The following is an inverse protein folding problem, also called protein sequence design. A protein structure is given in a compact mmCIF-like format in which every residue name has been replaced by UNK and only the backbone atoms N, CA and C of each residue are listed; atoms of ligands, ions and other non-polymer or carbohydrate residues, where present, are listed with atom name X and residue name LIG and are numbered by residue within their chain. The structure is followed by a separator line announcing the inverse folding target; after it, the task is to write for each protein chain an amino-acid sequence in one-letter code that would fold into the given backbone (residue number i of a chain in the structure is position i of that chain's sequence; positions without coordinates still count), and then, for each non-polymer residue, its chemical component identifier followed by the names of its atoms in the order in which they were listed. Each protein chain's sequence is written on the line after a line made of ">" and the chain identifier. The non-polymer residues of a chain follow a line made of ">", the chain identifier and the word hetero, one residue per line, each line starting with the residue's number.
data_IF_670699482828
#
_entry.id   IF_670699482828
#
_cell.length_a   1.000
_cell.length_b   1.000
_cell.length_c   1.000
_cell.angle_alpha   90.00
_cell.angle_beta   90.00
_cell.angle_gamma   90.00
#
_symmetry.space_group_name_H-M   'P 1'
#
loop_
_entity.id
_entity.type
_entity.pdbx_description
1 polymer ?
#
# COMPACT_ATOMS: atom_id res chain seq x y z
N UNK A 1 -5.77 -12.69 -5.80
CA UNK A 1 -4.79 -11.80 -4.99
C UNK A 1 -3.80 -10.96 -5.72
N UNK A 2 -3.82 -9.44 -5.66
CA UNK A 2 -3.28 -8.74 -6.44
C UNK A 2 -1.69 -9.23 -6.75
N UNK A 3 -0.93 -9.24 -5.64
CA UNK A 3 0.35 -9.76 -5.82
C UNK A 3 0.88 -10.85 -6.61
N UNK A 4 0.28 -12.35 -6.77
CA UNK A 4 0.65 -13.60 -7.42
C UNK A 4 -0.28 -12.91 -8.65
N UNK A 5 -1.17 -12.34 -8.64
CA UNK A 5 -2.01 -12.05 -10.31
C UNK A 5 -0.42 -11.20 -11.20
N UNK A 6 -0.53 -10.49 -10.54
CA UNK A 6 0.95 -9.41 -11.19
C UNK A 6 2.11 -9.73 -11.86
N UNK A 7 2.33 -11.76 -10.22
CA UNK A 7 3.36 -11.92 -10.37
C UNK A 7 3.55 -13.08 -11.79
N UNK A 8 2.28 -13.77 -11.46
CA UNK A 8 1.52 -14.63 -13.24
C UNK A 8 1.74 -13.72 -14.27
N UNK A 9 1.15 -12.76 -14.00
CA UNK A 9 1.06 -11.72 -15.28
C UNK A 9 2.65 -10.97 -16.29
N UNK A 10 3.47 -11.18 -14.62
CA UNK A 10 4.93 -10.84 -15.46
C UNK A 10 5.81 -12.14 -15.60
N UNK A 11 5.31 -12.94 -15.44
CA UNK A 11 5.82 -14.36 -16.25
C UNK A 11 5.33 -14.29 -17.21
N UNK A 12 3.45 -14.76 -17.84
CA UNK A 12 3.34 -15.04 -18.73
C UNK A 12 3.66 -13.82 -19.53
N UNK A 13 4.13 -12.78 -19.36
CA UNK A 13 4.51 -11.78 -20.59
C UNK A 13 5.95 -12.02 -21.13
N UNK A 14 6.32 -12.22 -20.11
CA UNK A 14 7.98 -12.51 -20.09
C UNK A 14 8.50 -14.30 -21.18
N UNK A 15 7.18 -14.93 -20.59
CA UNK A 15 7.69 -16.64 -20.89
C UNK A 15 6.81 -16.90 -22.44
N UNK A 16 5.60 -16.22 -22.31
CA UNK A 16 4.37 -16.10 -23.44
C UNK A 16 3.63 -17.72 -23.04
N UNK A 17 3.79 -18.36 -22.05
CA UNK A 17 3.47 -19.75 -21.63
C UNK A 17 2.45 -19.24 -20.29
N UNK A 18 1.27 -20.51 -20.50
CA UNK A 18 0.65 -20.98 -18.94
C UNK A 18 1.44 -20.31 -18.04
N UNK A 19 1.45 -20.37 -16.71
CA UNK A 19 1.86 -20.59 -15.63
C UNK A 19 1.37 -22.09 -15.17
N UNK A 20 2.51 -22.65 -15.02
CA UNK A 20 2.26 -24.13 -14.35
C UNK A 20 2.02 -24.01 -13.08
N UNK A 21 1.09 -25.34 -12.57
CA UNK A 21 0.78 -25.21 -11.12
C UNK A 21 1.72 -25.22 -10.42
N UNK A 22 2.69 -25.95 -10.75
CA UNK A 22 3.97 -26.02 -9.68
C UNK A 22 4.54 -25.07 -9.10
N UNK A 23 4.74 -23.81 -10.54
CA UNK A 23 5.21 -21.88 -10.30
C UNK A 23 4.40 -21.38 -9.39
N UNK A 24 3.04 -21.79 -9.60
CA UNK A 24 1.97 -21.00 -8.65
C UNK A 24 2.30 -21.99 -7.17
N UNK A 25 2.17 -22.51 -6.76
CA UNK A 25 2.23 -23.60 -5.79
C UNK A 25 3.73 -22.71 -5.10
N UNK A 26 4.75 -22.75 -6.25
CA UNK A 26 6.13 -22.72 -5.25
C UNK A 26 5.79 -21.05 -5.16
N UNK A 27 5.64 -20.20 -5.70
CA UNK A 27 5.39 -18.77 -5.65
C UNK A 27 4.60 -18.30 -4.37
N UNK A 28 3.53 -18.99 -4.06
CA UNK A 28 2.73 -18.78 -2.59
C UNK A 28 3.41 -19.22 -1.53
N UNK A 29 4.21 -20.94 -1.64
CA UNK A 29 5.04 -21.36 -0.72
C UNK A 29 6.27 -20.41 0.08
N UNK A 30 6.77 -19.83 -1.37
CA UNK A 30 8.30 -19.06 -0.79
C UNK A 30 7.32 -17.35 -0.67
N UNK A 31 6.22 -17.19 -0.60
CA UNK A 31 5.99 -15.58 -0.32
C UNK A 31 5.23 -16.29 1.14
N UNK A 32 4.78 -17.21 1.71
CA UNK A 32 4.12 -17.23 2.44
C UNK A 32 5.39 -17.57 3.60
N UNK A 33 6.32 -18.46 3.03
CA UNK A 33 7.68 -18.27 4.04
C UNK A 33 8.92 -17.11 4.58
N UNK A 34 8.68 -16.40 3.36
CA UNK A 34 9.14 -15.14 3.22
C UNK A 34 8.58 -14.05 4.47
N UNK A 35 6.92 -14.16 4.22
CA UNK A 35 6.40 -13.26 5.21
C UNK A 35 6.62 -14.02 6.34
N UNK A 36 6.75 -15.12 7.05
CA UNK A 36 6.66 -15.25 7.96
C UNK A 36 8.08 -15.49 8.67
N UNK A 37 9.33 -15.72 7.80
CA UNK A 37 10.87 -15.16 8.28
C UNK A 37 10.49 -13.67 8.78
N UNK A 38 10.34 -12.24 7.47
CA UNK A 38 9.72 -11.11 7.84
C UNK A 38 9.76 -10.81 8.99
N UNK A 39 8.05 -11.39 9.56
CA UNK A 39 7.63 -11.36 10.48
C UNK A 39 8.37 -11.52 12.00
N UNK A 40 9.02 -13.14 12.32
CA UNK A 40 10.22 -12.97 13.28
C UNK A 40 11.20 -12.19 13.27
N UNK A 41 11.65 -11.74 12.26
CA UNK A 41 13.05 -11.31 12.20
C UNK A 41 13.10 -9.63 12.51
N UNK A 42 11.95 -8.94 11.67
CA UNK A 42 11.44 -7.51 12.23
C UNK A 42 9.91 -7.48 12.96
N UNK A 43 10.23 -7.76 13.93
CA UNK A 43 9.14 -7.15 15.10
C UNK A 43 8.39 -5.83 15.09
N UNK A 44 9.29 -5.22 14.68
CA UNK A 44 8.65 -3.80 14.32
C UNK A 44 7.96 -3.23 13.42
N UNK A 45 7.77 -4.20 12.33
CA UNK A 45 6.80 -3.92 11.35
C UNK A 45 5.30 -3.69 11.47
N UNK A 46 4.73 -3.90 12.48
CA UNK A 46 3.92 -3.26 13.02
C UNK A 46 3.61 -1.77 13.06
N UNK A 47 4.54 -1.31 13.99
CA UNK A 47 4.72 -0.01 13.91
C UNK A 47 4.97 1.04 12.81
N UNK A 48 5.89 0.45 11.87
CA UNK A 48 5.76 0.73 10.70
C UNK A 48 4.46 1.23 9.32
N UNK A 49 3.90 0.01 10.09
CA UNK A 49 2.09 -0.26 9.35
C UNK A 49 1.64 1.35 8.84
N UNK A 50 1.26 2.07 10.09
CA UNK A 50 0.51 3.62 9.83
C UNK A 50 1.47 4.70 9.22
N UNK A 51 2.82 4.26 8.29
CA UNK A 51 3.98 4.72 8.08
C UNK A 51 3.53 4.08 6.21
N UNK A 52 3.48 3.41 6.31
CA UNK A 52 3.44 2.20 5.21
C UNK A 52 1.80 2.75 4.12
N UNK A 53 0.59 2.83 5.55
CA UNK A 53 -0.95 2.88 4.95
C UNK A 53 -0.65 4.52 4.81
N UNK A 54 0.10 5.71 5.67
CA UNK A 54 0.21 6.74 5.24
C UNK A 54 0.40 7.50 3.46
N UNK A 55 1.40 6.65 3.25
CA UNK A 55 2.04 7.00 2.09
C UNK A 55 1.14 6.18 0.75
N UNK A 56 0.53 5.28 1.15
CA UNK A 56 -0.51 4.80 0.46
C UNK A 56 -2.14 5.45 0.21
N UNK A 57 -2.06 6.28 1.30
CA UNK A 57 -3.77 6.67 1.47
C UNK A 57 -4.14 7.64 0.43
N UNK A 58 -2.67 8.75 -0.38
CA UNK A 58 -2.82 8.94 -1.38
C UNK A 58 -3.52 8.94 -2.92
N UNK A 59 -2.67 7.25 -2.74
CA UNK A 59 -3.01 6.44 -4.21
C UNK A 59 -4.45 5.67 -4.12
N UNK A 60 -4.78 5.84 -2.66
CA UNK A 60 -6.39 5.05 -2.76
C UNK A 60 -7.30 5.74 -2.71
N UNK A 61 -7.34 6.93 -2.00
CA UNK A 61 -8.48 8.20 -1.76
C UNK A 61 -8.11 9.73 -3.16
N UNK A 62 -6.92 10.21 -3.11
CA UNK A 62 -6.55 11.20 -3.66
C UNK A 62 -6.65 10.77 -5.10
N UNK A 63 -5.69 9.71 -5.56
CA UNK A 63 -6.11 9.85 -6.98
C UNK A 63 -7.25 9.46 -7.47
N UNK A 64 -8.05 8.32 -7.40
CA UNK A 64 -9.10 8.92 -8.05
C UNK A 64 -10.08 9.63 -8.02
N UNK A 65 -10.42 10.34 -7.13
CA UNK A 65 -10.76 11.68 -7.34
C UNK A 65 -10.67 12.65 -7.98
N UNK A 66 -9.00 12.94 -8.51
CA UNK A 66 -8.34 13.41 -9.04
C UNK A 66 -8.56 13.24 -10.53
N UNK A 67 -8.33 11.40 -10.60
CA UNK A 67 -8.44 11.46 -11.65
C UNK A 67 -9.30 11.52 -12.52
N UNK A 68 -10.82 10.84 -11.86
CA UNK A 68 -12.28 11.63 -11.87
C UNK A 68 -12.57 12.82 -12.70
N UNK A 69 -12.13 14.20 -11.92
CA UNK A 69 -12.10 15.16 -12.47
C UNK A 69 -11.11 15.47 -13.67
N UNK A 70 -9.66 14.78 -13.75
CA UNK A 70 -8.92 15.00 -14.70
C UNK A 70 -10.02 14.56 -16.55
N UNK A 71 -10.99 13.61 -16.26
CA UNK A 71 -11.74 12.87 -17.22
C UNK A 71 -12.60 13.18 -17.37
N UNK A 72 -13.69 13.55 -16.24
CA UNK A 72 -14.67 14.01 -17.10
C UNK A 72 -15.30 15.59 -17.29
N UNK A 73 -14.23 16.35 -17.07
CA UNK A 73 -13.75 17.98 -16.57
C UNK A 73 -15.31 19.03 -16.61
N UNK A 74 -16.00 18.55 -15.18
CA UNK A 74 -17.16 18.65 -14.93
C UNK A 74 -16.74 20.36 -15.02
N UNK A 75 -18.07 20.85 -15.25
CA UNK A 75 -17.97 22.41 -14.75
C UNK A 75 -17.46 22.86 -13.60
N UNK A 76 -16.47 24.05 -13.68
CA UNK A 76 -16.05 24.73 -12.56
C UNK A 76 -17.16 24.65 -11.67
N UNK A 77 -17.06 24.73 -10.21
CA UNK A 77 -18.54 24.63 -9.60
C UNK A 77 -19.56 23.91 -9.57
N UNK A 78 -19.90 23.10 -10.59
CA UNK A 78 -20.79 21.65 -10.02
C UNK A 78 -20.07 21.01 -8.89
N UNK A 79 -21.48 21.01 -8.07
CA UNK A 79 -21.57 19.96 -6.95
C UNK A 79 -20.38 18.43 -7.05
N UNK A 80 -20.81 17.86 -7.99
CA UNK A 80 -20.04 16.92 -8.03
C UNK A 80 -18.30 17.20 -8.41
N UNK A 81 -17.89 18.42 -8.66
CA UNK A 81 -16.69 18.51 -8.70
C UNK A 81 -16.58 19.10 -7.41
N UNK A 82 -17.10 19.59 -6.30
CA UNK A 82 -16.75 20.27 -5.31
C UNK A 82 -16.47 19.28 -4.29
N UNK A 83 -17.45 18.47 -4.53
CA UNK A 83 -17.22 16.85 -3.54
C UNK A 83 -16.28 16.12 -4.36
N UNK A 84 -15.73 15.84 -5.38
CA UNK A 84 -14.47 15.14 -5.95
C UNK A 84 -13.10 16.11 -5.75
N UNK A 85 -13.08 16.96 -5.64
CA UNK A 85 -12.09 17.90 -5.08
C UNK A 85 -11.86 17.89 -3.82
N UNK A 86 -12.87 18.31 -2.74
CA UNK A 86 -12.51 18.31 -1.04
C UNK A 86 -12.16 16.86 -0.76
N UNK A 87 -12.93 15.98 -1.11
CA UNK A 87 -12.32 14.49 -1.00
C UNK A 87 -11.12 13.97 -1.40
N UNK A 88 -10.44 14.83 -2.56
CA UNK A 88 -9.26 14.37 -2.61
C UNK A 88 -8.33 15.79 -1.60
N UNK A 89 -8.60 16.84 -1.90
CA UNK A 89 -7.43 17.38 -0.90
C UNK A 89 -8.01 16.82 0.47
N UNK A 90 -9.02 16.11 0.79
CA UNK A 90 -9.49 15.32 2.29
C UNK A 90 -8.45 14.50 2.73
N UNK A 91 -8.29 13.82 1.86
CA UNK A 91 -7.00 12.29 1.49
C UNK A 91 -5.83 12.65 1.20
N UNK A 92 -5.15 13.24 0.73
CA UNK A 92 -4.32 14.10 0.86
C UNK A 92 -3.72 14.73 2.30
N UNK A 93 -4.84 15.23 2.78
CA UNK A 93 -4.18 16.02 3.98
C UNK A 93 -4.51 14.54 5.25
N UNK A 94 -5.13 13.97 5.24
CA UNK A 94 -5.25 12.57 6.18
C UNK A 94 -3.84 12.18 5.91
N UNK A 95 -3.36 11.80 4.49
CA UNK A 95 -2.10 11.06 4.34
C UNK A 95 -1.19 12.13 5.08
N UNK A 96 -1.14 13.37 5.21
CA UNK A 96 0.20 14.14 5.71
C UNK A 96 0.07 13.52 7.17
N UNK A 97 -1.41 13.88 7.79
CA UNK A 97 -1.31 13.88 9.37
C UNK A 97 -0.71 12.51 9.75
N UNK A 98 -1.76 11.18 9.24
CA UNK A 98 -0.81 10.35 9.32
C UNK A 98 0.42 9.63 9.27
N UNK A 99 1.46 10.28 8.37
CA UNK A 99 3.17 10.42 8.12
C UNK A 99 2.90 10.65 9.21
N UNK A 100 3.08 12.17 10.10
CA UNK A 100 3.41 12.67 11.11
C UNK A 100 2.95 12.15 12.24
N UNK A 101 1.94 11.47 12.37
CA UNK A 101 1.81 10.88 13.65
C UNK A 101 2.48 9.38 13.29
N UNK A 102 2.62 8.75 12.45
CA UNK A 102 3.73 7.76 12.21
C UNK A 102 4.52 7.78 13.29
N UNK A 103 5.30 9.00 12.10
CA UNK A 103 6.69 9.77 12.69
C UNK A 103 6.80 9.91 14.36
N UNK A 104 5.80 10.51 14.57
CA UNK A 104 6.07 10.97 15.99
C UNK A 104 5.42 9.52 17.29
N UNK A 105 4.81 8.49 16.65
CA UNK A 105 4.95 7.72 17.44
C UNK A 105 6.10 6.61 17.34
N UNK A 106 7.24 6.88 16.17
CA UNK A 106 8.85 6.34 16.07
C UNK A 106 8.82 7.21 17.08
N UNK A 107 9.43 8.48 16.89
CA UNK A 107 10.12 9.14 17.45
C UNK A 107 9.90 9.40 19.14
N UNK A 108 8.56 9.02 19.85
CA UNK A 108 8.31 8.53 21.33
C UNK A 108 8.89 7.73 21.49
N UNK A 109 7.88 6.59 20.94
CA UNK A 109 8.86 5.06 21.57
C UNK A 109 9.82 4.65 21.02
N UNK A 110 10.51 5.35 20.59
CA UNK A 110 11.86 4.71 20.44
C UNK A 110 11.70 3.32 19.35
N UNK A 111 12.56 3.66 18.16
CA UNK A 111 13.01 1.85 17.79
C UNK A 111 13.99 1.15 18.43
N UNK A 112 12.98 0.33 18.95
CA UNK A 112 13.34 -0.61 20.21
C UNK A 112 14.12 -1.99 19.06
N UNK A 113 14.98 -1.73 18.70
CA UNK A 113 15.26 -2.44 17.42
C UNK A 113 16.18 -3.60 18.14
N UNK A 114 14.99 -4.60 18.13
CA UNK A 114 14.93 -5.90 19.19
C UNK A 114 14.73 -6.98 17.55
N UNK A 115 16.12 -7.40 17.24
CA UNK A 115 16.33 -8.27 16.26
C UNK A 115 16.34 -9.67 16.92
N UNK A 116 15.31 -10.54 16.31
CA UNK A 116 15.19 -11.78 16.98
C UNK A 116 14.81 -12.57 18.10
N UNK A 117 14.12 -11.25 18.76
CA UNK A 117 13.41 -11.08 20.09
C UNK A 117 11.68 -11.17 19.86
N UNK A 118 10.65 -12.10 19.38
CA UNK A 118 9.49 -11.74 19.10
C UNK A 118 8.57 -11.76 20.85
N UNK A 119 8.26 -10.67 20.91
CA UNK A 119 7.21 -10.91 22.26
C UNK A 119 5.72 -11.00 21.78
#
# INVERSE_FOLDING_TARGET
>A
MPVFDNLEFRYTSNKKQPCPWWLRTGLRLFFGCLALFIAVALPFLPSLAGLIGGIALPVTLAHPCLMWIMIKKPKRYSSSWFVNWSLGVLGLVLSVVLVFGAIWTIAIQGLDVHFFKPQ
#
